data_IF_637975532229
#
_entry.id   IF_637975532229
#
_cell.length_a   1.000
_cell.length_b   1.000
_cell.length_c   1.000
_cell.angle_alpha   90.00
_cell.angle_beta   90.00
_cell.angle_gamma   90.00
#
_symmetry.space_group_name_H-M   'P 1'
#
loop_
_entity.id
_entity.type
_entity.pdbx_description
1 polymer ?
#
# COMPACT_ATOMS: atom_id res chain seq x y z
N UNK A 1 20.24 -57.76 32.93
CA UNK A 1 19.99 -59.18 32.53
C UNK A 1 19.26 -59.89 32.36
N UNK A 2 18.96 -60.64 31.43
CA UNK A 2 19.36 -60.61 30.27
C UNK A 2 17.38 -60.44 28.87
N UNK A 3 17.26 -60.07 27.83
CA UNK A 3 17.33 -60.62 26.62
C UNK A 3 17.19 -59.56 25.34
N UNK A 4 18.18 -60.12 24.73
CA UNK A 4 18.09 -59.54 23.40
C UNK A 4 17.32 -60.88 22.13
N UNK A 5 17.02 -60.34 21.47
CA UNK A 5 16.69 -61.19 20.23
C UNK A 5 16.24 -60.10 18.80
N UNK A 6 17.67 -60.63 17.94
CA UNK A 6 17.26 -59.86 16.84
C UNK A 6 16.77 -60.89 15.27
N UNK A 7 17.10 -59.93 14.46
CA UNK A 7 17.33 -61.11 12.94
C UNK A 7 15.66 -60.82 12.38
N UNK A 8 15.33 -60.40 11.00
CA UNK A 8 16.23 -60.62 9.84
C UNK A 8 15.07 -59.50 8.72
N UNK A 9 15.67 -58.71 7.94
CA UNK A 9 16.42 -58.82 6.24
C UNK A 9 15.94 -59.83 5.81
N UNK A 10 14.75 -58.61 4.53
CA UNK A 10 14.11 -59.20 3.44
C UNK A 10 14.53 -58.46 2.64
N UNK A 11 15.01 -58.63 1.19
CA UNK A 11 15.85 -57.60 0.18
C UNK A 11 14.73 -57.29 -0.86
N UNK A 12 14.58 -56.91 -1.76
CA UNK A 12 14.14 -56.31 -3.19
C UNK A 12 14.21 -57.17 -4.51
N UNK A 13 13.36 -57.47 -5.31
CA UNK A 13 13.80 -56.51 -6.40
C UNK A 13 13.05 -56.06 -7.48
N UNK A 14 13.41 -54.98 -8.26
CA UNK A 14 13.66 -54.69 -9.46
C UNK A 14 12.40 -55.40 -10.69
N UNK A 15 11.57 -54.72 -11.28
CA UNK A 15 11.30 -54.81 -12.83
C UNK A 15 11.15 -53.44 -13.41
N UNK A 16 12.05 -52.97 -14.30
CA UNK A 16 12.06 -52.25 -15.51
C UNK A 16 10.95 -53.06 -16.79
N UNK A 17 10.11 -51.80 -17.22
CA UNK A 17 9.61 -52.19 -18.80
C UNK A 17 9.87 -50.70 -19.48
N UNK A 18 10.69 -50.28 -20.49
CA UNK A 18 10.45 -49.55 -21.34
C UNK A 18 9.72 -50.16 -22.35
N UNK A 19 8.81 -49.53 -23.09
CA UNK A 19 8.61 -49.35 -24.78
C UNK A 19 8.29 -47.55 -25.23
N UNK A 20 8.89 -47.37 -25.77
CA UNK A 20 8.88 -46.99 -27.50
C UNK A 20 8.06 -46.05 -28.32
N UNK A 21 7.82 -45.14 -28.51
CA UNK A 21 7.93 -44.41 -29.80
C UNK A 21 7.20 -44.65 -30.77
N UNK A 22 6.81 -43.70 -31.04
CA UNK A 22 6.34 -43.17 -32.51
C UNK A 22 5.52 -41.96 -32.79
N UNK A 23 6.35 -41.03 -33.72
CA UNK A 23 5.91 -39.91 -34.41
C UNK A 23 5.96 -41.01 -35.97
N UNK A 24 4.61 -40.25 -36.77
CA UNK A 24 5.02 -39.18 -37.43
C UNK A 24 4.36 -37.96 -37.98
N UNK A 25 5.06 -37.02 -38.57
CA UNK A 25 4.16 -36.14 -39.32
C UNK A 25 4.18 -36.47 -40.89
N UNK A 26 3.97 -35.38 -42.37
CA UNK A 26 3.46 -34.60 -42.53
C UNK A 26 2.30 -34.41 -43.67
N UNK A 27 1.74 -33.33 -43.85
CA UNK A 27 0.93 -32.66 -45.21
C UNK A 27 0.56 -31.94 -45.40
N UNK A 28 0.41 -30.86 -45.31
CA UNK A 28 0.66 -29.61 -46.58
C UNK A 28 -0.46 -29.72 -47.10
N UNK A 29 -0.73 -27.61 -47.19
CA UNK A 29 -1.62 -27.16 -48.93
C UNK A 29 -2.13 -26.46 -48.42
N UNK A 30 -1.92 -24.51 -48.00
CA UNK A 30 -2.35 -23.82 -49.27
C UNK A 30 -2.95 -23.10 -49.63
N UNK A 31 -3.06 -21.54 -49.89
CA UNK A 31 -4.24 -20.87 -50.31
C UNK A 31 -5.55 -20.29 -49.62
N UNK A 32 -5.52 -19.24 -49.52
CA UNK A 32 -5.29 -17.94 -50.26
C UNK A 32 -6.41 -16.84 -49.50
N UNK A 33 -5.74 -15.53 -50.39
CA UNK A 33 -5.80 -14.02 -50.37
C UNK A 33 -7.15 -14.12 -50.25
N UNK A 34 -7.77 -12.11 -49.51
CA UNK A 34 -8.33 -11.55 -50.11
C UNK A 34 -8.41 -10.37 -49.00
N UNK A 35 -7.68 -8.92 -49.68
CA UNK A 35 -8.02 -7.87 -49.37
C UNK A 35 -9.37 -7.52 -49.34
N UNK A 36 -9.47 -6.63 -48.56
CA UNK A 36 -10.60 -5.54 -49.42
C UNK A 36 -10.66 -4.25 -47.42
N UNK A 37 -9.93 -3.11 -48.29
CA UNK A 37 -10.01 -2.01 -48.16
C UNK A 37 -11.22 -0.97 -47.60
N UNK A 38 -10.51 -0.05 -46.82
CA UNK A 38 -11.11 0.87 -46.12
C UNK A 38 -12.08 1.69 -47.55
N UNK A 39 -13.33 2.31 -46.90
CA UNK A 39 -13.06 3.90 -47.37
C UNK A 39 -13.24 4.97 -45.58
N UNK A 40 -12.58 6.14 -45.22
CA UNK A 40 -13.29 7.31 -45.03
C UNK A 40 -13.64 8.10 -46.52
N UNK A 41 -14.19 9.33 -46.89
CA UNK A 41 -14.16 10.24 -45.19
C UNK A 41 -15.53 11.19 -45.33
N UNK A 42 -15.33 12.46 -44.67
CA UNK A 42 -15.85 13.78 -45.21
C UNK A 42 -17.45 14.00 -44.45
N UNK A 43 -17.78 14.98 -44.02
CA UNK A 43 -17.69 16.54 -44.28
C UNK A 43 -18.12 17.34 -42.72
N UNK A 44 -17.74 18.55 -42.50
CA UNK A 44 -18.10 19.35 -41.87
C UNK A 44 -19.41 20.56 -43.09
N UNK A 45 -19.71 21.53 -42.18
CA UNK A 45 -20.14 22.21 -41.13
C UNK A 45 -21.40 23.25 -41.65
N UNK A 46 -22.19 24.21 -40.91
CA UNK A 46 -21.96 25.04 -39.90
C UNK A 46 -23.05 25.49 -39.45
N UNK A 47 -22.84 26.44 -38.13
CA UNK A 47 -23.09 27.64 -37.17
C UNK A 47 -24.48 27.86 -36.60
N UNK A 48 -24.58 28.50 -35.76
CA UNK A 48 -24.98 29.63 -35.12
C UNK A 48 -26.00 29.70 -33.65
N UNK A 49 -25.72 30.08 -32.78
CA UNK A 49 -26.38 30.65 -31.64
C UNK A 49 -25.61 31.15 -30.33
N UNK A 50 -25.51 32.30 -30.08
CA UNK A 50 -25.36 33.33 -28.89
C UNK A 50 -26.21 32.92 -27.88
N UNK A 51 -26.12 33.01 -26.91
CA UNK A 51 -26.36 33.90 -25.69
C UNK A 51 -25.58 33.56 -24.61
N UNK A 52 -25.14 34.73 -23.78
CA UNK A 52 -24.47 35.03 -22.71
C UNK A 52 -25.28 34.52 -20.98
N UNK A 53 -24.34 34.11 -20.11
CA UNK A 53 -23.93 34.75 -19.26
C UNK A 53 -23.57 34.44 -17.78
N UNK A 54 -22.80 34.38 -16.67
CA UNK A 54 -22.55 34.60 -15.51
C UNK A 54 -21.98 32.72 -14.73
N UNK A 55 -20.92 32.60 -14.67
CA UNK A 55 -20.19 32.54 -13.56
C UNK A 55 -20.37 31.03 -12.41
N UNK A 56 -19.33 30.76 -12.72
CA UNK A 56 -18.90 29.95 -11.32
C UNK A 56 -17.47 29.67 -11.70
N UNK A 57 -16.15 29.62 -11.25
CA UNK A 57 -15.31 29.24 -11.74
C UNK A 57 -14.43 27.80 -12.40
N UNK A 58 -13.92 27.79 -12.57
CA UNK A 58 -12.99 26.26 -13.77
C UNK A 58 -11.99 26.11 -13.29
N UNK A 59 -11.28 25.49 -12.39
CA UNK A 59 -9.72 25.55 -12.43
C UNK A 59 -9.31 24.78 -13.80
N UNK A 60 -8.63 25.30 -14.93
CA UNK A 60 -8.46 24.31 -15.97
C UNK A 60 -6.88 24.04 -15.79
N UNK A 61 -6.00 23.07 -15.24
CA UNK A 61 -5.01 22.26 -15.73
C UNK A 61 -4.42 22.18 -17.27
N UNK A 62 -3.95 23.42 -17.63
CA UNK A 62 -3.04 23.21 -18.59
C UNK A 62 -1.35 22.99 -18.27
N UNK A 63 -1.14 21.88 -18.57
CA UNK A 63 0.33 21.23 -18.63
C UNK A 63 1.13 21.13 -19.65
N UNK A 64 1.97 22.43 -19.78
CA UNK A 64 3.04 21.98 -21.47
C UNK A 64 4.43 21.74 -20.60
N UNK A 65 4.57 21.08 -20.82
CA UNK A 65 5.97 20.52 -20.52
C UNK A 65 6.72 20.76 -21.60
N UNK A 66 8.20 21.71 -21.48
CA UNK A 66 9.46 21.90 -21.97
C UNK A 66 10.20 21.46 -21.78
N UNK A 67 10.95 20.78 -23.30
CA UNK A 67 12.10 19.85 -22.93
C UNK A 67 13.51 20.59 -22.58
N UNK A 68 13.61 20.33 -21.37
CA UNK A 68 15.18 20.82 -21.12
C UNK A 68 16.03 19.83 -20.93
N UNK A 69 16.98 19.00 -21.65
CA UNK A 69 17.94 18.04 -21.63
C UNK A 69 18.84 18.38 -20.73
N UNK A 70 19.15 17.56 -19.35
CA UNK A 70 20.14 17.34 -18.17
C UNK A 70 20.30 15.83 -18.30
N UNK A 71 21.37 15.44 -18.69
CA UNK A 71 22.23 14.06 -18.49
C UNK A 71 22.78 13.98 -16.32
N UNK A 72 22.03 13.42 -15.72
CA UNK A 72 22.82 13.25 -14.64
C UNK A 72 22.39 11.46 -13.70
N UNK A 73 23.18 10.98 -13.98
CA UNK A 73 23.42 9.46 -13.69
C UNK A 73 22.46 9.48 -12.47
N UNK A 74 21.87 8.27 -12.29
CA UNK A 74 21.29 8.04 -11.05
C UNK A 74 20.37 7.29 -10.60
N UNK A 75 19.79 6.99 -11.94
CA UNK A 75 18.23 5.92 -12.43
C UNK A 75 18.14 4.63 -11.97
N UNK A 76 19.14 4.05 -11.62
CA UNK A 76 18.67 2.24 -11.24
C UNK A 76 18.42 2.00 -9.97
N UNK A 77 18.40 2.94 -9.01
CA UNK A 77 18.05 2.07 -7.62
C UNK A 77 17.08 2.29 -7.13
N UNK A 78 15.71 3.52 -8.14
CA UNK A 78 14.44 3.70 -7.80
C UNK A 78 13.51 2.36 -8.61
N UNK A 79 14.04 1.76 -9.43
CA UNK A 79 12.76 0.78 -9.70
C UNK A 79 12.78 -0.57 -9.19
N UNK A 80 13.91 -0.58 -8.25
CA UNK A 80 13.99 -2.05 -7.72
C UNK A 80 13.18 -1.64 -6.47
N UNK A 81 12.65 -1.26 -5.72
CA UNK A 81 11.82 -0.81 -4.30
C UNK A 81 10.59 -0.42 -5.21
N UNK A 82 10.54 -0.06 -5.93
CA UNK A 82 8.66 -0.11 -6.57
C UNK A 82 8.08 -1.50 -6.81
N UNK A 83 9.18 -2.15 -7.73
CA UNK A 83 8.50 -3.40 -7.80
C UNK A 83 8.08 -3.83 -6.78
N UNK A 84 9.23 -3.97 -5.51
CA UNK A 84 8.73 -5.28 -4.31
C UNK A 84 7.96 -4.66 -3.66
N UNK A 85 7.67 -3.37 -3.57
CA UNK A 85 6.02 -3.16 -2.95
C UNK A 85 5.47 -2.89 -3.72
N UNK A 86 5.41 -3.13 -4.76
CA UNK A 86 4.08 -3.67 -6.07
C UNK A 86 3.81 -5.32 -5.86
N UNK A 87 4.62 -5.91 -5.22
CA UNK A 87 4.53 -7.21 -5.32
C UNK A 87 3.75 -7.48 -3.55
N UNK A 88 4.08 -6.91 -2.68
CA UNK A 88 3.85 -6.92 -1.16
C UNK A 88 2.10 -6.17 -0.92
N UNK A 89 1.82 -5.15 -1.83
CA UNK A 89 0.45 -4.72 -1.79
C UNK A 89 -0.32 -5.56 -2.41
N UNK A 90 -0.02 -6.55 -3.92
CA UNK A 90 -0.88 -7.98 -4.02
C UNK A 90 -0.41 -8.88 -3.59
N UNK A 91 0.11 -8.62 -2.32
CA UNK A 91 -0.01 -9.86 -1.41
C UNK A 91 -1.05 -9.78 -0.74
N UNK A 92 -1.07 -8.94 0.26
CA UNK A 92 -2.27 -8.70 1.13
C UNK A 92 -3.86 -8.92 0.33
N UNK A 93 -3.77 -8.39 -0.22
CA UNK A 93 -5.18 -9.27 -1.34
C UNK A 93 -5.48 -10.49 -2.09
N UNK A 94 -4.48 -10.97 -2.39
CA UNK A 94 -4.32 -12.17 -2.95
C UNK A 94 -4.32 -13.13 -2.02
N UNK A 95 -3.95 -12.74 -0.50
CA UNK A 95 -3.91 -14.13 0.56
C UNK A 95 -4.61 -14.02 1.62
N UNK A 96 -5.19 -12.52 1.85
CA UNK A 96 -5.69 -12.48 2.91
C UNK A 96 -7.69 -12.22 2.32
N UNK A 97 -7.97 -11.40 1.48
CA UNK A 97 -8.91 -11.41 1.33
C UNK A 97 -9.65 -12.49 0.14
N UNK A 98 -9.06 -13.55 0.43
CA UNK A 98 -9.31 -14.80 -0.53
C UNK A 98 -9.39 -15.23 0.08
N UNK A 99 -10.81 -16.14 1.28
CA UNK A 99 -10.74 -16.56 2.15
C UNK A 99 -9.77 -18.10 2.51
N UNK A 100 -9.35 -18.55 1.10
CA UNK A 100 -8.92 -19.84 0.66
C UNK A 100 -7.60 -20.17 1.20
N UNK A 101 -6.48 -19.68 1.65
CA UNK A 101 -5.15 -19.77 2.02
C UNK A 101 -4.77 -19.62 3.23
N UNK A 102 -6.08 -19.20 4.31
CA UNK A 102 -5.57 -18.35 5.56
C UNK A 102 -4.78 -19.53 6.73
N UNK A 103 -4.73 -20.77 6.20
CA UNK A 103 -4.30 -21.75 7.08
C UNK A 103 -3.36 -21.81 6.86
N UNK A 104 -2.48 -21.38 6.13
CA UNK A 104 -0.86 -21.27 5.59
C UNK A 104 -0.25 -19.60 5.88
N UNK A 105 -1.11 -18.62 5.94
CA UNK A 105 -0.47 -17.90 7.00
C UNK A 105 -0.20 -17.77 7.80
N UNK A 106 0.92 -16.79 8.13
CA UNK A 106 1.31 -16.30 9.46
C UNK A 106 0.09 -15.75 9.98
N UNK A 107 0.11 -16.71 11.49
CA UNK A 107 -1.12 -15.88 12.00
C UNK A 107 -1.41 -14.58 12.91
N UNK A 108 -0.07 -13.71 12.45
CA UNK A 108 -0.10 -11.88 12.97
C UNK A 108 -0.52 -11.54 11.84
N UNK A 109 0.07 -11.70 10.76
CA UNK A 109 -0.38 -11.03 9.73
C UNK A 109 -1.86 -11.55 9.00
N UNK A 110 -2.70 -12.66 9.27
CA UNK A 110 -4.20 -12.88 9.34
C UNK A 110 -5.12 -11.69 10.83
N UNK A 111 -4.30 -11.28 11.95
CA UNK A 111 -4.48 -10.82 12.68
C UNK A 111 -5.04 -9.33 12.74
N UNK A 112 -3.86 -9.47 12.05
CA UNK A 112 -3.40 -7.89 10.98
C UNK A 112 -4.62 -7.49 10.25
N UNK A 113 -4.93 -7.92 9.48
CA UNK A 113 -6.17 -8.10 8.23
C UNK A 113 -7.04 -7.60 8.80
N UNK A 114 -7.47 -8.94 9.85
CA UNK A 114 -8.65 -8.92 10.21
C UNK A 114 -9.01 -8.07 11.44
N UNK A 115 -8.13 -7.27 12.12
CA UNK A 115 -8.71 -6.57 13.57
C UNK A 115 -8.05 -5.20 13.28
N UNK A 116 -6.87 -4.66 12.09
CA UNK A 116 -6.79 -3.48 11.91
C UNK A 116 -6.23 -3.15 10.44
N UNK A 117 -6.11 -3.82 9.48
CA UNK A 117 -5.87 -3.46 8.01
C UNK A 117 -7.37 -3.04 7.59
N UNK A 118 -7.24 -1.48 7.24
CA UNK A 118 -8.36 -0.95 6.43
C UNK A 118 -9.44 -0.05 7.81
N UNK A 119 -9.20 -0.32 8.86
CA UNK A 119 -9.57 0.47 10.15
C UNK A 119 -9.69 1.67 10.76
N UNK A 120 -10.49 2.28 10.45
CA UNK A 120 -9.89 4.09 10.27
C UNK A 120 -9.23 4.29 11.62
N UNK A 121 -8.15 4.63 11.75
CA UNK A 121 -7.10 5.23 12.91
C UNK A 121 -7.37 6.41 13.14
N UNK A 122 -7.39 7.60 14.50
CA UNK A 122 -7.86 8.93 14.33
C UNK A 122 -6.41 9.04 15.53
N UNK A 123 -5.68 8.00 16.11
CA UNK A 123 -4.59 8.11 17.19
C UNK A 123 -3.29 8.93 16.36
N UNK A 124 -2.57 10.14 16.96
CA UNK A 124 -1.46 10.47 16.16
C UNK A 124 -0.14 9.55 16.07
N UNK A 125 0.00 8.72 17.72
CA UNK A 125 0.83 7.93 17.92
C UNK A 125 0.82 6.85 16.93
N UNK A 126 -0.46 5.98 16.60
CA UNK A 126 -0.63 4.80 15.76
C UNK A 126 -0.60 5.11 14.74
N UNK A 127 -0.90 6.43 13.75
CA UNK A 127 -0.81 6.60 13.17
C UNK A 127 0.77 7.08 12.37
N UNK A 128 1.15 7.67 13.43
CA UNK A 128 2.81 7.61 13.34
C UNK A 128 3.92 6.48 12.80
N UNK A 129 3.62 5.12 13.60
CA UNK A 129 3.65 3.58 13.84
C UNK A 129 3.31 3.47 12.49
N UNK A 130 2.10 3.33 11.73
CA UNK A 130 1.71 2.78 10.89
C UNK A 130 2.40 3.18 9.71
N UNK A 131 2.98 4.89 9.95
CA UNK A 131 3.58 5.35 8.79
C UNK A 131 4.78 5.05 8.36
N UNK A 132 5.71 4.67 9.77
CA UNK A 132 6.92 3.89 9.56
C UNK A 132 7.39 2.65 9.27
N UNK A 133 5.80 1.73 9.65
CA UNK A 133 5.76 0.37 9.15
C UNK A 133 5.69 0.67 7.63
N UNK A 134 5.12 1.41 7.05
CA UNK A 134 4.34 1.59 5.71
C UNK A 134 6.12 1.94 4.82
N UNK A 135 6.72 2.76 5.87
CA UNK A 135 8.04 2.74 5.13
C UNK A 135 8.97 1.67 4.77
N UNK A 136 8.67 0.84 5.97
CA UNK A 136 9.45 -0.17 5.90
C UNK A 136 9.32 -1.40 4.83
N UNK A 137 8.04 -1.21 4.45
CA UNK A 137 7.76 -2.14 3.30
C UNK A 137 8.73 -1.79 1.89
N UNK A 138 9.62 -0.98 2.03
CA UNK A 138 10.48 -1.00 1.21
C UNK A 138 11.53 -1.69 1.43
N UNK A 139 11.98 -2.17 2.26
CA UNK A 139 13.02 -3.01 2.40
C UNK A 139 12.38 -4.76 3.29
N UNK A 140 11.22 -4.49 3.64
CA UNK A 140 10.58 -5.41 4.43
C UNK A 140 9.30 -6.05 3.97
N UNK A 141 8.71 -6.91 3.81
CA UNK A 141 7.36 -7.91 4.01
C UNK A 141 6.38 -7.12 5.14
N UNK A 142 5.20 -7.29 4.87
CA UNK A 142 4.31 -7.14 5.97
C UNK A 142 4.46 -8.40 7.10
N UNK A 143 4.18 -9.59 6.47
CA UNK A 143 4.71 -10.64 8.02
C UNK A 143 6.00 -10.04 8.65
N UNK A 144 7.18 -9.93 8.23
CA UNK A 144 8.59 -9.64 8.94
C UNK A 144 7.77 -8.37 9.53
N UNK A 145 7.58 -7.26 9.32
CA UNK A 145 7.20 -6.04 9.74
C UNK A 145 6.50 -6.28 10.82
N UNK A 146 5.73 -7.28 10.99
CA UNK A 146 3.95 -7.63 12.17
C UNK A 146 5.07 -8.73 13.13
N UNK A 147 5.51 -9.56 12.76
CA UNK A 147 6.96 -10.38 13.23
C UNK A 147 7.79 -9.12 14.40
N UNK A 148 8.36 -8.47 13.90
CA UNK A 148 9.38 -7.37 14.16
C UNK A 148 9.06 -6.21 15.22
N UNK A 149 7.38 -6.05 15.25
CA UNK A 149 6.74 -4.84 15.43
C UNK A 149 7.17 -4.52 17.10
N UNK A 150 7.07 -5.45 17.87
CA UNK A 150 7.42 -5.36 18.78
C UNK A 150 8.87 -4.65 19.14
N UNK A 151 10.10 -5.06 18.40
CA UNK A 151 11.46 -4.54 17.80
C UNK A 151 11.04 -2.89 18.03
N UNK A 152 10.22 -2.69 16.49
CA UNK A 152 10.21 -1.51 15.90
C UNK A 152 9.97 -0.21 17.34
N UNK A 153 8.75 -0.56 18.25
CA UNK A 153 8.08 -0.15 19.29
C UNK A 153 9.20 0.22 20.58
N UNK A 154 10.16 -0.88 20.53
CA UNK A 154 10.99 -0.37 21.40
C UNK A 154 12.04 0.34 21.01
N UNK A 155 12.77 0.44 19.60
CA UNK A 155 13.48 1.21 18.59
C UNK A 155 13.16 2.80 18.84
N UNK A 156 11.99 3.05 18.73
CA UNK A 156 11.34 4.37 18.01
C UNK A 156 10.38 4.87 19.59
N UNK A 157 10.95 4.42 20.56
CA UNK A 157 10.00 4.70 21.78
C UNK A 157 8.56 4.71 21.55
N UNK A 158 8.05 3.41 21.35
CA UNK A 158 6.58 3.23 21.39
C UNK A 158 6.35 4.29 20.01
N UNK A 159 6.79 4.70 19.13
CA UNK A 159 6.09 5.74 18.30
C UNK A 159 6.01 7.07 18.60
N UNK A 160 6.57 7.55 19.84
CA UNK A 160 6.45 8.65 20.17
C UNK A 160 6.69 9.62 19.28
N UNK A 161 6.58 10.76 18.98
CA UNK A 161 7.16 11.67 17.86
C UNK A 161 7.67 12.52 18.72
N UNK A 162 7.38 12.76 20.36
CA UNK A 162 8.25 14.00 21.18
C UNK A 162 9.27 12.99 21.51
N UNK A 163 9.67 12.33 21.22
CA UNK A 163 10.43 11.28 22.33
C UNK A 163 11.52 11.15 20.86
N UNK A 164 11.31 10.38 19.95
CA UNK A 164 12.05 10.48 19.01
C UNK A 164 12.58 11.60 17.65
N UNK A 165 11.68 13.14 17.98
CA UNK A 165 12.76 14.26 17.43
C UNK A 165 13.66 14.65 18.21
N UNK A 166 13.34 13.89 19.16
CA UNK A 166 15.14 14.41 20.25
C UNK A 166 16.48 13.26 19.80
N UNK A 167 16.06 11.98 19.40
CA UNK A 167 17.04 11.50 18.78
C UNK A 167 18.22 12.69 18.25
N UNK A 168 19.16 11.99 19.10
CA UNK A 168 20.59 12.41 18.87
C UNK A 168 21.59 11.76 17.90
N UNK A 169 22.25 12.50 17.15
CA UNK A 169 23.24 11.28 16.17
C UNK A 169 23.72 10.08 16.54
N UNK A 170 24.23 9.86 17.86
CA UNK A 170 24.86 9.03 18.81
C UNK A 170 23.41 7.62 18.67
N UNK A 171 22.63 8.35 18.63
CA UNK A 171 21.35 7.18 19.33
C UNK A 171 20.98 6.82 17.85
N UNK A 172 20.83 7.34 16.30
CA UNK A 172 20.74 7.02 15.08
C UNK A 172 21.60 6.15 14.97
N UNK A 173 23.24 5.93 15.31
CA UNK A 173 24.01 5.33 14.74
C UNK A 173 23.84 3.76 15.58
N UNK A 174 23.55 4.34 16.95
CA UNK A 174 23.29 3.04 17.77
C UNK A 174 22.26 2.08 17.19
N UNK A 175 20.91 2.53 17.17
CA UNK A 175 19.58 1.89 16.68
C UNK A 175 20.45 1.63 15.46
N UNK A 176 20.80 1.72 14.15
CA UNK A 176 21.46 1.13 13.34
C UNK A 176 22.46 0.14 13.38
N UNK A 177 23.55 -0.12 14.31
CA UNK A 177 24.02 -1.21 14.89
C UNK A 177 23.65 -2.12 15.89
N UNK A 178 22.61 -1.44 16.52
CA UNK A 178 21.99 -2.40 17.14
C UNK A 178 20.60 -3.20 16.68
N UNK A 179 20.32 -3.15 15.05
CA UNK A 179 19.38 -3.52 14.12
C UNK A 179 19.55 -3.51 13.44
N UNK A 180 19.67 -4.32 12.33
CA UNK A 180 19.61 -4.73 10.60
C UNK A 180 18.09 -4.08 10.05
N UNK A 181 17.20 -4.07 11.19
CA UNK A 181 15.61 -4.01 10.45
C UNK A 181 15.52 -2.98 9.45
N UNK A 182 16.21 -2.13 9.87
CA UNK A 182 16.05 -0.80 8.52
C UNK A 182 17.46 0.02 8.17
N UNK A 183 17.94 0.71 6.96
CA UNK A 183 18.65 0.99 6.72
C UNK A 183 18.61 2.79 7.43
N UNK A 184 19.84 3.22 7.78
CA UNK A 184 19.90 4.37 8.22
C UNK A 184 19.35 5.29 7.57
N UNK A 185 19.57 5.72 6.25
CA UNK A 185 18.58 6.82 5.62
C UNK A 185 17.06 6.59 5.82
N UNK A 186 16.39 5.50 6.51
CA UNK A 186 14.72 5.29 7.01
C UNK A 186 15.23 5.73 8.53
N UNK A 187 16.24 5.19 9.08
CA UNK A 187 15.86 5.81 10.39
C UNK A 187 15.87 7.25 10.69
N UNK A 188 17.08 8.00 9.40
CA UNK A 188 17.19 9.64 9.86
C UNK A 188 15.80 9.65 9.45
N UNK A 189 15.39 9.28 7.91
CA UNK A 189 14.21 9.95 7.68
C UNK A 189 12.57 9.40 9.00
N UNK A 190 12.86 9.13 9.69
CA UNK A 190 11.81 8.64 10.54
C UNK A 190 12.20 9.71 11.74
N UNK A 191 13.38 10.20 12.22
CA UNK A 191 13.51 11.07 13.18
C UNK A 191 13.61 12.47 12.74
N UNK A 192 13.16 13.10 11.11
CA UNK A 192 12.77 13.99 10.86
C UNK A 192 11.91 14.58 10.10
N UNK A 193 11.20 12.62 9.76
CA UNK A 193 9.02 12.93 9.84
C UNK A 193 8.44 13.13 11.19
N UNK A 194 9.54 12.71 12.67
CA UNK A 194 8.71 13.01 14.12
C UNK A 194 8.87 14.86 13.98
N UNK A 195 9.95 15.44 13.69
CA UNK A 195 10.29 16.89 14.16
C UNK A 195 9.47 17.80 13.12
N UNK A 196 8.90 17.20 11.89
CA UNK A 196 7.86 17.76 11.41
C UNK A 196 6.18 17.28 11.92
N UNK A 197 6.14 16.41 12.32
CA UNK A 197 4.77 15.88 12.92
C UNK A 197 4.89 17.12 13.71
N UNK A 198 5.43 17.25 14.57
CA UNK A 198 5.35 18.78 15.73
C UNK A 198 4.57 20.04 15.40
N UNK A 199 5.39 20.46 13.78
CA UNK A 199 4.80 21.59 12.96
C UNK A 199 3.67 21.43 12.61
N UNK A 200 3.10 19.91 12.27
CA UNK A 200 1.74 19.52 11.34
C UNK A 200 0.79 19.74 12.83
N UNK A 201 0.94 19.19 13.92
CA UNK A 201 0.20 19.51 14.87
C UNK A 201 0.17 20.78 15.11
N UNK A 202 0.73 21.87 15.45
CA UNK A 202 0.93 23.15 15.71
C UNK A 202 -0.16 23.72 14.75
N UNK A 203 -0.23 23.57 13.42
CA UNK A 203 -1.09 23.93 12.22
C UNK A 203 -2.14 23.80 12.01
N UNK A 204 -2.26 22.20 12.58
CA UNK A 204 -3.71 21.60 12.05
C UNK A 204 -3.92 20.67 13.65
N UNK A 205 -3.90 20.99 14.65
CA UNK A 205 -4.38 20.59 16.07
C UNK A 205 -3.55 19.12 16.48
N UNK A 206 -3.72 18.36 15.37
CA UNK A 206 -3.40 16.99 15.58
C UNK A 206 -2.85 16.85 14.02
N UNK A 207 -1.81 15.57 14.37
CA UNK A 207 -1.54 14.53 12.87
C UNK A 207 -2.81 13.49 12.29
N UNK A 208 -3.46 13.21 13.33
CA UNK A 208 -4.82 13.34 12.84
C UNK A 208 -5.47 13.57 11.65
N UNK A 209 -5.72 15.14 12.33
CA UNK A 209 -7.00 16.23 11.16
C UNK A 209 -5.92 16.36 9.75
N UNK A 210 -4.99 16.36 9.97
CA UNK A 210 -4.28 16.55 8.76
C UNK A 210 -4.18 15.54 8.27
N UNK A 211 -4.09 14.49 8.36
CA UNK A 211 -4.25 12.93 7.21
C UNK A 211 -5.49 12.91 7.01
N UNK A 212 -6.88 13.13 7.79
CA UNK A 212 -7.99 13.20 7.69
C UNK A 212 -8.83 14.12 6.80
N UNK A 213 -8.00 15.62 6.81
CA UNK A 213 -8.44 16.41 5.93
C UNK A 213 -8.19 16.04 4.77
N UNK A 214 -7.61 15.22 4.21
CA UNK A 214 -7.25 15.29 2.44
C UNK A 214 -8.49 14.34 2.16
N UNK A 215 -9.47 13.76 2.78
CA UNK A 215 -10.92 12.88 2.41
C UNK A 215 -12.07 13.34 3.05
N UNK A 216 -11.77 14.63 3.96
CA UNK A 216 -12.55 15.40 4.10
C UNK A 216 -13.43 14.44 5.19
N UNK A 217 -12.30 13.82 6.40
CA UNK A 217 -12.90 13.16 7.60
C UNK A 217 -14.13 11.51 6.91
N UNK A 218 -13.90 11.32 5.77
CA UNK A 218 -14.51 10.05 5.27
C UNK A 218 -13.37 9.59 4.62
N UNK A 219 -13.52 8.15 4.58
CA UNK A 219 -12.57 6.99 4.11
C UNK A 219 -13.36 7.09 3.03
N UNK A 220 -12.54 6.60 2.10
CA UNK A 220 -12.47 6.36 0.20
C UNK A 220 -12.64 5.04 0.45
N UNK A 221 -13.87 4.15 -0.01
CA UNK A 221 -14.11 3.35 -0.31
C UNK A 221 -14.41 2.14 -1.94
N UNK A 222 -13.14 1.88 -2.26
CA UNK A 222 -12.94 1.92 -3.82
C UNK A 222 -14.05 0.36 -4.29
N UNK A 223 -14.37 -0.55 -2.96
CA UNK A 223 -15.19 -1.79 -3.89
C UNK A 223 -14.69 -2.68 -4.88
N UNK A 224 -13.53 -2.98 -4.86
CA UNK A 224 -12.33 -3.86 -5.96
C UNK A 224 -12.89 -5.45 -5.91
N UNK A 225 -13.33 -5.89 -7.27
CA UNK A 225 -13.83 -7.12 -7.34
C UNK A 225 -12.58 -8.04 -6.90
N UNK A 226 -11.49 -7.46 -7.84
CA UNK A 226 -10.26 -8.78 -7.84
C UNK A 226 -8.98 -7.54 -7.62
N UNK A 227 -8.01 -8.34 -7.31
CA UNK A 227 -6.73 -8.19 -6.70
C UNK A 227 -6.20 -7.26 -8.02
N UNK A 228 -6.61 -7.75 -9.46
CA UNK A 228 -5.72 -6.72 -10.37
C UNK A 228 -6.27 -5.52 -10.51
N UNK A 229 -7.16 -4.75 -9.90
CA UNK A 229 -7.87 -3.67 -9.72
C UNK A 229 -7.32 -2.71 -9.36
N UNK A 230 -6.59 -3.20 -8.10
CA UNK A 230 -6.07 -1.86 -6.85
C UNK A 230 -4.60 -1.71 -7.60
N UNK A 231 -5.03 -0.21 -7.56
CA UNK A 231 -3.22 0.55 -8.49
C UNK A 231 -2.37 0.06 -7.08
N UNK A 232 -1.41 0.29 -7.94
CA UNK A 232 -0.35 0.59 -7.31
C UNK A 232 -0.27 2.18 -6.49
N UNK A 233 -0.58 3.09 -6.74
CA UNK A 233 -0.83 4.37 -5.91
C UNK A 233 -2.26 4.85 -6.16
N UNK A 234 -2.69 6.03 -5.57
CA UNK A 234 -3.96 6.35 -6.34
C UNK A 234 -3.59 7.49 -6.14
N UNK A 235 -4.47 8.77 -7.33
CA UNK A 235 -4.58 9.75 -6.82
C UNK A 235 -4.49 11.00 -5.45
N UNK A 236 -4.83 10.45 -4.71
CA UNK A 236 -5.07 11.26 -3.27
C UNK A 236 -3.89 10.64 -3.01
N UNK A 237 -2.83 9.46 -2.71
CA UNK A 237 -2.08 9.43 -2.19
C UNK A 237 -0.84 9.79 -2.93
N UNK A 238 -0.96 10.72 -4.12
CA UNK A 238 -0.06 11.28 -4.75
C UNK A 238 -0.06 12.47 -4.49
N UNK A 239 -1.10 13.44 -4.19
CA UNK A 239 -1.74 14.83 -3.62
C UNK A 239 -0.93 14.96 -2.42
N UNK A 240 -1.42 13.67 -1.19
CA UNK A 240 -0.52 13.60 0.26
C UNK A 240 0.57 13.51 0.19
N UNK A 241 1.09 12.68 -0.67
CA UNK A 241 2.50 12.37 -1.15
C UNK A 241 2.88 13.91 -1.22
N UNK A 242 2.96 14.39 -1.87
CA UNK A 242 3.58 15.52 -2.31
C UNK A 242 3.75 16.77 -1.72
N UNK A 243 2.09 16.81 -1.05
CA UNK A 243 2.18 17.78 0.26
C UNK A 243 3.25 17.66 1.58
N UNK A 244 3.16 16.30 1.97
CA UNK A 244 4.30 15.85 2.76
C UNK A 244 5.92 16.41 2.55
N UNK A 245 6.10 16.07 1.33
CA UNK A 245 7.25 15.86 0.54
C UNK A 245 7.67 17.80 0.73
N UNK A 246 6.78 18.30 0.18
CA UNK A 246 7.05 19.99 0.49
C UNK A 246 6.67 20.44 1.81
N UNK A 247 6.77 19.67 2.54
CA UNK A 247 6.98 20.24 4.56
C UNK A 247 8.14 19.52 5.06
N UNK A 248 8.97 18.44 3.83
CA UNK A 248 9.95 18.20 4.27
C UNK A 248 10.34 17.04 4.89
N UNK A 249 8.62 16.02 4.66
CA UNK A 249 8.67 14.50 4.90
C UNK A 249 9.82 13.95 3.72
N UNK A 250 10.44 12.87 4.51
CA UNK A 250 11.60 11.81 3.70
C UNK A 250 10.85 10.35 3.70
N UNK A 251 10.94 9.93 2.65
CA UNK A 251 10.81 8.55 2.51
C UNK A 251 8.80 8.25 2.67
N UNK A 252 8.15 9.16 1.67
CA UNK A 252 6.43 9.43 1.61
C UNK A 252 6.44 9.05 0.40
N UNK A 253 6.99 8.28 -0.55
CA UNK A 253 6.70 8.42 -1.67
C UNK A 253 4.60 7.50 -2.03
N UNK A 254 4.51 8.04 -3.01
CA UNK A 254 3.09 8.04 -3.39
C UNK A 254 2.60 6.45 -3.03
N UNK A 255 3.59 5.24 -3.57
CA UNK A 255 3.01 4.06 -3.10
C UNK A 255 3.22 3.74 -1.29
N UNK A 256 4.18 4.37 -1.11
CA UNK A 256 4.18 4.33 0.39
C UNK A 256 3.04 4.77 0.92
N UNK A 257 2.89 5.97 1.05
CA UNK A 257 1.52 7.19 1.52
C UNK A 257 0.02 6.22 0.93
N UNK A 258 -0.22 5.23 -0.53
CA UNK A 258 -1.30 4.87 -0.65
C UNK A 258 -1.30 3.29 0.74
N UNK A 259 0.28 2.79 0.65
CA UNK A 259 -0.28 1.72 1.79
C UNK A 259 -0.34 2.10 3.12
N UNK A 260 0.16 3.32 3.37
CA UNK A 260 0.09 4.02 4.78
C UNK A 260 -1.52 4.46 4.91
N UNK A 261 -2.46 4.77 3.51
CA UNK A 261 -3.80 5.15 4.15
C UNK A 261 -4.54 3.98 4.01
N UNK A 262 -4.21 2.61 3.44
CA UNK A 262 -4.91 1.47 2.97
C UNK A 262 -4.83 1.20 4.87
N UNK A 263 -3.10 0.89 5.54
CA UNK A 263 -3.29 0.18 6.48
C UNK A 263 -4.18 0.94 7.91
N UNK A 264 -4.04 2.48 7.71
CA UNK A 264 -5.01 3.37 8.34
C UNK A 264 -6.32 3.65 8.33
N UNK A 265 -7.24 2.50 7.36
CA UNK A 265 -8.44 3.12 6.98
C UNK A 265 -9.23 4.53 6.47
N UNK A 266 -7.74 5.22 6.25
CA UNK A 266 -8.30 6.62 5.24
C UNK A 266 -8.75 5.75 3.82
N UNK A 267 -8.36 4.75 3.09
CA UNK A 267 -9.49 3.78 2.07
C UNK A 267 -9.49 2.68 2.91
N UNK A 268 -10.95 2.64 2.63
CA UNK A 268 -10.99 1.07 2.57
C UNK A 268 -11.04 0.33 0.98
N UNK A 269 -9.64 -0.19 1.06
CA UNK A 269 -9.25 -1.72 -0.26
C UNK A 269 -9.52 -2.84 0.06
N UNK A 270 -10.56 -3.59 0.75
CA UNK A 270 -11.06 -4.80 1.40
C UNK A 270 -11.69 -4.76 -0.33
N UNK A 271 -11.55 -6.36 -0.81
CA UNK A 271 -11.84 -6.64 -1.70
C UNK A 271 -13.02 -7.24 -1.34
N UNK A 272 -14.75 -6.14 -2.09
CA UNK A 272 -15.69 -6.47 -2.16
C UNK A 272 -16.50 -8.13 -1.73
N UNK A 273 -15.49 -9.03 -1.88
CA UNK A 273 -16.19 -10.50 -1.38
C UNK A 273 -15.63 -10.61 -0.31
N UNK A 274 -14.38 -9.97 0.51
CA UNK A 274 -13.84 -9.93 2.00
C UNK A 274 -15.16 -9.55 2.90
N UNK A 275 -15.26 -10.54 3.95
CA UNK A 275 -15.59 -10.27 5.36
C UNK A 275 -15.26 -9.03 5.73
N UNK A 276 -14.57 -8.30 5.72
CA UNK A 276 -13.96 -7.19 5.91
C UNK A 276 -14.14 -5.71 5.38
N UNK A 277 -15.19 -5.99 4.47
CA UNK A 277 -14.91 -4.86 3.39
C UNK A 277 -16.48 -4.09 4.17
N UNK A 278 -17.44 -4.46 4.58
CA UNK A 278 -18.82 -4.14 5.21
C UNK A 278 -18.25 -3.65 6.60
N UNK A 279 -17.23 -4.97 7.60
CA UNK A 279 -17.02 -4.11 9.18
C UNK A 279 -16.54 -2.62 9.16
N UNK A 280 -15.16 -2.24 7.59
CA UNK A 280 -14.68 -1.37 7.82
C UNK A 280 -15.79 0.05 7.90
N UNK A 281 -16.52 -0.75 6.61
CA UNK A 281 -17.66 0.84 6.37
C UNK A 281 -18.42 1.15 7.66
N UNK A 282 -19.07 -0.30 8.38
CA UNK A 282 -19.76 0.09 9.53
C UNK A 282 -19.21 0.46 10.70
N UNK A 283 -17.71 0.41 11.04
CA UNK A 283 -17.08 1.06 11.85
C UNK A 283 -16.90 2.90 11.70
N UNK A 284 -16.85 3.01 10.35
CA UNK A 284 -16.99 4.47 9.99
C UNK A 284 -18.49 4.98 10.46
N UNK A 285 -19.18 4.59 10.29
CA UNK A 285 -21.01 5.04 9.66
C UNK A 285 -21.05 4.76 11.65
N UNK A 286 -20.36 4.29 12.33
CA UNK A 286 -20.90 4.57 14.09
C UNK A 286 -20.34 5.41 14.75
N UNK A 287 -18.72 5.94 14.02
CA UNK A 287 -18.01 6.84 14.88
C UNK A 287 -18.69 7.92 13.91
N UNK A 288 -18.87 8.30 12.83
CA UNK A 288 -19.80 9.50 12.98
C UNK A 288 -21.08 9.65 13.20
N UNK A 289 -22.12 8.99 13.68
CA UNK A 289 -22.76 8.77 14.51
C UNK A 289 -22.94 9.29 16.35
N UNK A 290 -21.63 8.73 16.55
CA UNK A 290 -21.36 9.33 17.88
C UNK A 290 -20.15 10.45 17.98
N UNK A 291 -19.85 11.25 16.84
CA UNK A 291 -19.55 12.27 16.83
C UNK A 291 -20.99 13.24 16.84
N UNK A 292 -21.93 13.25 16.16
CA UNK A 292 -22.98 14.20 15.78
C UNK A 292 -23.44 14.30 16.71
N UNK A 293 -24.29 12.44 17.37
CA UNK A 293 -24.29 13.07 19.02
C UNK A 293 -23.65 13.81 19.86
N UNK A 294 -22.47 13.62 20.04
CA UNK A 294 -21.14 14.53 21.06
C UNK A 294 -21.62 15.63 20.62
N UNK A 295 -21.71 16.43 19.12
CA UNK A 295 -21.69 17.67 19.22
C UNK A 295 -23.20 18.52 19.39
N UNK A 296 -24.49 17.44 19.36
CA UNK A 296 -25.84 17.46 19.78
C UNK A 296 -25.19 18.27 21.00
N UNK A 297 -25.12 17.16 21.98
CA UNK A 297 -25.11 17.39 23.57
C UNK A 297 -24.00 18.92 23.78
N UNK A 298 -23.27 19.16 23.44
CA UNK A 298 -22.51 20.47 23.50
C UNK A 298 -23.28 21.92 22.91
N UNK A 299 -24.45 21.77 22.07
CA UNK A 299 -24.99 22.55 22.18
C UNK A 299 -26.30 23.21 22.79
N UNK A 300 -26.97 22.28 23.64
CA UNK A 300 -27.64 22.12 24.22
C UNK A 300 -26.95 22.56 25.65
N UNK A 301 -25.64 22.44 26.45
CA UNK A 301 -25.40 23.21 27.15
C UNK A 301 -25.38 24.68 26.85
#
# INVERSE_FOLDING_TARGET
MPGAVALRSGANPRSKQKIAAAAPEPGTKKKGSERRSRPNPATRPPESGRFDASGAGSCSSDSSCDRGSAKVGGARRFCFGLSFQFVQIKHIYLYLCTSFLSSLLDPLYVTFHDKEWGTPVFDDRKLFELLILSQALAELSWPTILKKRGTFRKLFDDFDHSSIAKFTEKKIILLRSSSSLLSEQKIRAAVENARLIKKIIEEFGSFSNYCWNFVCHKPIVNGFRYTRQVPVKSPKAEAISKDLMQRGFRCVGPTIIYSFMQATGIVNDHLSSCFRFNACENHTRAAEVKKSISAMLLTEA
#
